data_IF_784861552614
#
_entry.id   IF_784861552614
#
_cell.length_a   1.000
_cell.length_b   1.000
_cell.length_c   1.000
_cell.angle_alpha   90.00
_cell.angle_beta   90.00
_cell.angle_gamma   90.00
#
_symmetry.space_group_name_H-M   'P 1'
#
loop_
_entity.id
_entity.type
_entity.pdbx_description
1 polymer ?
#
# COMPACT_ATOMS: atom_id res chain seq x y z
N UNK A 1 -37.48 77.08 30.95
CA UNK A 1 -38.82 76.06 29.88
C UNK A 1 -37.61 75.62 29.38
N UNK A 2 -37.52 74.07 29.43
CA UNK A 2 -36.70 73.26 28.00
C UNK A 2 -37.33 73.02 27.17
N UNK A 3 -37.05 73.42 25.79
CA UNK A 3 -36.99 72.59 24.34
C UNK A 3 -36.47 71.54 24.22
N UNK A 4 -36.67 70.28 24.13
CA UNK A 4 -36.23 69.44 24.11
C UNK A 4 -36.50 69.01 22.66
N UNK A 5 -35.31 68.48 21.64
CA UNK A 5 -35.63 67.83 20.45
C UNK A 5 -35.12 65.97 20.88
N UNK A 6 -36.50 65.56 20.42
CA UNK A 6 -36.49 64.08 20.64
C UNK A 6 -36.03 63.63 19.73
N UNK A 7 -34.83 62.90 19.34
CA UNK A 7 -34.57 61.73 17.98
C UNK A 7 -34.21 60.67 18.86
N UNK A 8 -35.17 59.58 18.30
CA UNK A 8 -35.07 58.38 18.16
C UNK A 8 -34.43 57.61 17.59
N UNK A 9 -33.49 56.72 17.12
CA UNK A 9 -32.50 55.86 17.11
C UNK A 9 -33.54 54.46 17.08
N UNK A 10 -34.19 54.09 15.95
CA UNK A 10 -34.86 52.91 15.72
C UNK A 10 -34.12 52.00 15.23
N UNK A 11 -33.47 50.45 15.32
CA UNK A 11 -33.16 49.84 14.46
C UNK A 11 -33.82 48.42 13.79
N UNK A 12 -35.01 49.22 13.23
CA UNK A 12 -35.35 47.58 12.64
C UNK A 12 -34.93 47.62 10.99
N UNK A 13 -34.91 46.55 10.84
CA UNK A 13 -34.04 45.67 9.46
C UNK A 13 -32.92 46.21 8.92
N UNK A 14 -32.06 46.86 9.33
CA UNK A 14 -30.64 47.57 8.99
C UNK A 14 -31.22 48.82 8.48
N UNK A 15 -32.15 49.53 8.57
CA UNK A 15 -32.31 50.89 8.58
C UNK A 15 -32.08 51.65 9.25
N UNK A 16 -31.49 53.16 9.30
CA UNK A 16 -31.79 54.17 10.59
C UNK A 16 -32.52 55.13 10.03
N UNK A 17 -34.02 55.40 10.63
CA UNK A 17 -35.04 56.34 10.58
C UNK A 17 -34.59 57.69 11.27
N UNK A 18 -34.39 58.58 11.00
CA UNK A 18 -34.13 59.99 11.47
C UNK A 18 -35.39 60.77 11.24
N UNK A 19 -36.03 60.87 12.26
CA UNK A 19 -37.31 61.89 12.17
C UNK A 19 -37.17 63.18 12.94
N UNK A 20 -37.20 64.08 12.32
CA UNK A 20 -37.34 65.77 12.49
C UNK A 20 -38.54 65.86 12.73
N UNK A 21 -39.14 66.55 13.99
CA UNK A 21 -40.26 67.13 13.98
C UNK A 21 -39.95 68.56 14.07
N UNK A 22 -40.66 69.30 13.33
CA UNK A 22 -40.21 70.89 13.35
C UNK A 22 -40.73 71.92 13.87
N UNK A 23 -40.07 72.66 14.60
CA UNK A 23 -41.20 73.17 15.86
C UNK A 23 -41.52 75.00 14.90
N UNK A 24 -42.48 74.95 14.88
CA UNK A 24 -42.79 76.19 14.61
C UNK A 24 -42.61 77.61 15.38
N UNK A 25 -41.30 78.35 15.21
CA UNK A 25 -41.22 79.69 15.64
C UNK A 25 -41.41 80.61 14.79
N UNK A 26 -42.34 81.48 15.31
CA UNK A 26 -42.90 82.96 14.57
C UNK A 26 -41.63 84.17 14.68
N UNK A 27 -40.20 83.44 13.57
CA UNK A 27 -39.41 84.79 14.03
C UNK A 27 -37.87 83.58 12.42
N UNK A 28 -37.48 84.76 12.15
CA UNK A 28 -36.31 84.16 11.33
C UNK A 28 -35.32 84.63 12.43
N UNK A 29 -34.88 83.04 12.80
CA UNK A 29 -34.40 82.81 13.26
C UNK A 29 -32.86 81.80 12.34
N UNK A 30 -32.01 81.96 12.43
CA UNK A 30 -30.49 81.55 11.60
C UNK A 30 -30.74 80.39 12.26
N UNK A 31 -30.91 79.95 13.96
CA UNK A 31 -30.73 78.74 14.10
C UNK A 31 -31.56 76.99 13.79
N UNK A 32 -32.45 77.34 13.32
CA UNK A 32 -33.22 76.14 12.98
C UNK A 32 -32.36 75.29 12.00
N UNK A 33 -32.01 76.40 10.62
CA UNK A 33 -31.48 75.79 9.39
C UNK A 33 -30.01 75.37 9.75
N UNK A 34 -28.96 75.74 10.88
CA UNK A 34 -27.76 75.55 10.91
C UNK A 34 -27.83 73.69 12.10
N UNK A 35 -28.56 73.75 12.76
CA UNK A 35 -28.90 72.66 13.28
C UNK A 35 -29.90 71.60 12.11
N UNK A 36 -30.75 72.17 11.39
CA UNK A 36 -31.27 70.49 10.74
C UNK A 36 -30.29 70.59 9.52
N UNK A 37 -28.91 71.11 9.30
CA UNK A 37 -27.96 70.47 8.05
C UNK A 37 -26.41 70.10 9.23
N UNK A 38 -26.48 70.14 10.74
CA UNK A 38 -25.89 69.86 10.98
C UNK A 38 -26.28 68.16 11.35
N UNK A 39 -27.48 68.12 11.78
CA UNK A 39 -28.34 66.40 11.88
C UNK A 39 -28.15 65.85 10.76
N UNK A 40 -28.59 66.79 9.51
CA UNK A 40 -28.46 66.02 8.15
C UNK A 40 -26.99 65.53 7.92
N UNK A 41 -25.92 66.22 8.52
CA UNK A 41 -24.35 65.89 8.36
C UNK A 41 -23.99 64.30 8.76
N UNK A 42 -24.89 64.55 10.66
CA UNK A 42 -24.50 63.52 11.11
C UNK A 42 -25.05 62.02 10.57
N UNK A 43 -26.21 62.27 10.38
CA UNK A 43 -26.71 61.14 10.04
C UNK A 43 -26.14 60.35 8.36
N UNK A 44 -25.36 61.50 7.68
CA UNK A 44 -25.06 60.76 6.32
C UNK A 44 -23.40 60.43 6.57
N UNK A 45 -23.13 60.75 7.82
CA UNK A 45 -21.30 60.04 8.47
C UNK A 45 -21.51 59.21 8.84
N UNK A 46 -22.59 59.10 10.00
CA UNK A 46 -23.19 57.69 10.21
C UNK A 46 -23.64 56.56 9.53
N UNK A 47 -24.59 57.13 8.59
CA UNK A 47 -24.82 55.62 7.27
C UNK A 47 -23.59 55.39 6.58
N UNK A 48 -22.76 56.52 6.28
CA UNK A 48 -21.30 56.20 5.52
C UNK A 48 -20.18 55.48 6.54
N UNK A 49 -20.10 55.31 7.91
CA UNK A 49 -19.25 54.95 8.58
C UNK A 49 -19.98 53.26 9.13
N UNK A 50 -21.01 53.49 9.23
CA UNK A 50 -22.08 51.77 8.87
C UNK A 50 -21.83 51.00 7.75
N UNK A 51 -21.67 52.05 6.56
CA UNK A 51 -21.46 50.98 5.66
C UNK A 51 -20.27 50.48 5.08
N UNK A 52 -19.33 51.94 5.47
CA UNK A 52 -17.88 51.32 5.64
C UNK A 52 -17.62 49.87 6.87
N UNK A 53 -18.13 50.21 8.27
CA UNK A 53 -18.02 49.31 8.77
C UNK A 53 -18.36 47.49 8.15
N UNK A 54 -19.62 47.49 7.43
CA UNK A 54 -20.03 46.28 7.67
C UNK A 54 -19.46 45.81 5.87
N UNK A 55 -18.38 46.71 5.24
CA UNK A 55 -17.54 46.19 4.15
C UNK A 55 -16.62 45.96 4.64
N UNK A 56 -15.95 46.23 5.35
CA UNK A 56 -14.77 45.81 6.29
C UNK A 56 -14.84 44.01 6.96
N UNK A 57 -16.22 44.47 7.46
CA UNK A 57 -16.85 43.20 8.27
C UNK A 57 -16.96 41.96 7.09
N UNK A 58 -18.05 42.24 5.76
CA UNK A 58 -17.89 41.56 5.39
C UNK A 58 -16.61 40.90 4.33
N UNK A 59 -15.32 41.89 4.01
CA UNK A 59 -14.36 41.06 3.62
C UNK A 59 -13.93 40.65 4.65
N UNK A 60 -13.48 40.63 5.48
CA UNK A 60 -13.16 39.76 6.67
C UNK A 60 -13.90 38.57 6.59
N UNK A 61 -15.04 38.30 7.05
CA UNK A 61 -15.89 36.96 6.30
C UNK A 61 -15.25 36.31 5.31
N UNK A 62 -15.77 37.10 4.33
CA UNK A 62 -14.74 36.35 2.98
C UNK A 62 -13.58 36.14 3.11
N UNK A 63 -12.59 36.59 3.51
CA UNK A 63 -11.15 36.13 3.69
C UNK A 63 -11.01 34.84 4.43
N UNK A 64 -11.69 35.09 5.58
CA UNK A 64 -11.63 34.05 6.59
C UNK A 64 -12.28 32.33 5.79
N UNK A 65 -13.34 32.24 5.06
CA UNK A 65 -13.93 31.78 4.09
C UNK A 65 -12.74 31.04 2.96
N UNK A 66 -12.14 32.28 2.69
CA UNK A 66 -11.06 31.54 1.72
C UNK A 66 -10.30 30.85 2.48
N UNK A 67 -9.58 31.44 3.11
CA UNK A 67 -8.89 30.43 4.40
C UNK A 67 -8.89 29.18 4.10
N UNK A 68 -9.68 28.71 5.12
CA UNK A 68 -10.86 27.58 5.54
C UNK A 68 -10.85 26.32 3.90
N UNK A 69 -11.47 27.13 3.63
CA UNK A 69 -11.93 26.88 2.31
C UNK A 69 -10.55 26.04 1.29
N UNK A 70 -9.81 26.58 1.48
CA UNK A 70 -8.05 26.19 1.05
C UNK A 70 -7.65 25.21 1.93
N UNK A 71 -7.95 25.33 2.99
CA UNK A 71 -7.12 24.17 4.21
C UNK A 71 -7.96 23.24 3.84
N UNK A 72 -9.34 22.80 4.09
CA UNK A 72 -10.03 21.67 3.45
C UNK A 72 -9.45 21.27 2.56
N UNK A 73 -9.77 22.09 1.42
CA UNK A 73 -8.90 21.34 -0.17
C UNK A 73 -7.48 20.92 -0.01
N UNK A 74 -6.42 21.42 0.77
CA UNK A 74 -5.34 20.88 1.16
C UNK A 74 -5.47 19.55 1.62
N UNK A 75 -6.10 19.59 2.80
CA UNK A 75 -6.62 18.40 3.88
C UNK A 75 -6.80 17.19 2.45
N UNK A 76 -7.96 17.33 2.01
CA UNK A 76 -8.65 16.30 1.47
C UNK A 76 -7.66 16.12 0.03
N UNK A 77 -6.74 17.19 -0.30
CA UNK A 77 -5.58 16.28 -1.48
C UNK A 77 -4.77 15.65 -0.54
N UNK A 78 -4.35 15.66 0.77
CA UNK A 78 -3.85 14.97 1.56
C UNK A 78 -4.11 13.67 2.13
N UNK A 79 -5.68 13.55 2.57
CA UNK A 79 -6.06 12.11 2.43
C UNK A 79 -6.52 11.50 1.22
N UNK A 80 -6.35 11.99 -0.15
CA UNK A 80 -6.67 11.19 -0.85
C UNK A 80 -5.10 10.59 -1.39
N UNK A 81 -4.36 11.43 -1.43
CA UNK A 81 -2.58 10.72 -1.38
C UNK A 81 -2.59 9.43 -0.55
N UNK A 82 -3.15 10.04 0.78
CA UNK A 82 -2.71 8.84 1.68
C UNK A 82 -3.86 7.47 1.33
N UNK A 83 -5.14 7.49 1.06
CA UNK A 83 -5.74 6.64 0.28
C UNK A 83 -4.91 6.10 -1.16
N UNK A 84 -4.58 6.63 -1.80
CA UNK A 84 -3.67 6.30 -2.81
C UNK A 84 -2.46 5.41 -2.57
N UNK A 85 -1.77 5.86 -2.03
CA UNK A 85 -0.30 5.46 -1.14
C UNK A 85 -0.85 4.01 0.01
N UNK A 86 -1.94 3.87 0.22
CA UNK A 86 -2.70 3.00 1.10
C UNK A 86 -2.44 1.52 0.18
N UNK A 87 -3.68 1.90 -1.22
CA UNK A 87 -4.03 1.43 -2.14
C UNK A 87 -2.47 0.41 -2.46
N UNK A 88 -1.69 1.45 -2.58
CA UNK A 88 -0.46 0.91 -3.65
C UNK A 88 0.47 0.16 -2.32
N UNK A 89 0.40 0.48 -1.32
CA UNK A 89 1.09 -0.53 -0.10
C UNK A 89 0.49 -2.17 -0.50
N UNK A 90 -1.24 -1.45 -0.10
CA UNK A 90 -1.78 -3.08 -0.65
C UNK A 90 -1.67 -3.90 -1.75
N UNK A 91 -1.55 -3.06 -2.85
CA UNK A 91 -0.67 -4.03 -4.32
C UNK A 91 0.44 -4.38 -3.96
N UNK A 92 1.34 -3.83 -3.43
CA UNK A 92 2.77 -4.75 -3.04
C UNK A 92 2.68 -5.63 -1.73
N UNK A 93 1.81 -5.38 -0.67
CA UNK A 93 1.74 -6.69 0.16
C UNK A 93 1.14 -8.11 -0.73
N UNK A 94 0.23 -7.88 -1.89
CA UNK A 94 -0.04 -9.05 -2.17
C UNK A 94 0.81 -9.68 -3.30
N UNK A 95 1.91 -8.60 -3.52
CA UNK A 95 3.19 -9.49 -4.61
C UNK A 95 3.93 -10.27 -3.36
N UNK A 96 4.01 -9.58 -2.38
CA UNK A 96 5.87 -10.05 -1.54
C UNK A 96 4.41 -11.80 -0.79
N UNK A 97 3.25 -11.36 -0.77
CA UNK A 97 2.33 -12.64 -0.01
C UNK A 97 2.67 -13.84 -1.57
N UNK A 98 2.38 -13.38 -2.76
CA UNK A 98 2.72 -14.40 -4.10
C UNK A 98 4.25 -14.90 -3.88
N UNK A 99 5.50 -14.04 -3.92
CA UNK A 99 6.72 -15.14 -3.58
C UNK A 99 6.31 -15.59 -2.38
N UNK A 100 6.23 -15.45 -1.37
CA UNK A 100 5.89 -16.34 -0.07
C UNK A 100 5.20 -17.94 -0.83
N UNK A 101 4.11 -17.36 -1.54
CA UNK A 101 3.18 -18.69 -2.16
C UNK A 101 3.83 -19.38 -2.48
N UNK A 102 5.09 -19.04 -3.89
CA UNK A 102 6.10 -19.60 -4.53
C UNK A 102 7.55 -20.14 -3.96
N UNK A 103 7.66 -19.81 -2.70
CA UNK A 103 8.70 -20.55 -2.32
C UNK A 103 8.03 -21.71 -1.48
N UNK A 104 6.72 -21.34 -0.86
CA UNK A 104 5.90 -22.64 -0.12
C UNK A 104 5.62 -23.63 -0.81
N UNK A 105 4.79 -23.37 -2.18
CA UNK A 105 4.74 -24.36 -3.11
C UNK A 105 5.98 -25.11 -3.34
N UNK A 106 7.44 -24.95 -3.51
CA UNK A 106 8.40 -25.37 -4.04
C UNK A 106 8.91 -26.46 -2.68
N UNK A 107 8.71 -26.01 -1.37
CA UNK A 107 8.52 -26.51 0.13
C UNK A 107 7.79 -27.85 -0.22
N UNK A 108 6.41 -27.56 -0.24
CA UNK A 108 5.23 -28.20 -0.26
C UNK A 108 5.32 -29.55 -1.12
N UNK A 109 6.27 -29.20 -2.19
CA UNK A 109 6.64 -30.39 -3.78
C UNK A 109 7.67 -31.18 -3.14
N UNK A 110 8.86 -30.54 -2.55
CA UNK A 110 9.99 -31.23 -2.03
C UNK A 110 9.60 -32.45 -0.86
N UNK A 111 8.54 -31.64 0.10
CA UNK A 111 8.37 -32.47 1.47
C UNK A 111 7.63 -33.55 1.27
N UNK A 112 6.48 -33.18 0.47
CA UNK A 112 5.34 -34.34 -0.21
C UNK A 112 6.57 -35.73 -0.45
N UNK A 113 6.97 -35.44 -1.53
CA UNK A 113 8.06 -36.74 -1.92
C UNK A 113 8.62 -36.93 -1.26
N UNK A 114 9.58 -36.61 0.00
CA UNK A 114 9.87 -37.61 0.88
C UNK A 114 9.14 -38.07 1.94
N UNK A 115 7.77 -37.20 2.08
CA UNK A 115 6.60 -37.94 2.86
C UNK A 115 6.02 -39.38 2.60
N UNK A 116 6.15 -39.15 1.14
CA UNK A 116 5.70 -40.73 0.15
C UNK A 116 6.80 -41.88 0.22
N UNK A 117 7.85 -41.45 1.44
CA UNK A 117 8.64 -42.24 1.07
C UNK A 117 9.09 -42.60 2.74
N UNK A 118 8.30 -43.80 3.57
CA UNK A 118 8.21 -44.11 5.13
C UNK A 118 9.55 -43.82 5.26
N UNK A 119 9.78 -43.05 6.41
CA UNK A 119 10.97 -42.16 7.20
C UNK A 119 11.74 -43.36 8.11
N UNK A 120 12.53 -44.02 7.44
CA UNK A 120 13.44 -44.92 8.33
C UNK A 120 15.30 -45.21 7.45
N UNK A 121 14.92 -45.48 6.50
CA UNK A 121 15.93 -45.89 5.52
C UNK A 121 16.41 -44.84 4.67
N UNK A 122 16.02 -43.78 3.93
CA UNK A 122 16.37 -43.25 2.70
C UNK A 122 17.07 -41.86 2.85
N UNK A 123 17.06 -41.64 4.59
CA UNK A 123 18.37 -40.32 4.41
C UNK A 123 19.53 -40.48 3.47
N UNK A 124 20.14 -41.23 3.62
CA UNK A 124 21.38 -41.88 2.91
C UNK A 124 20.79 -41.67 1.15
N UNK A 125 19.69 -41.57 0.51
CA UNK A 125 19.58 -41.97 -0.76
C UNK A 125 19.35 -40.72 -1.98
N UNK A 126 20.05 -40.39 -2.62
CA UNK A 126 20.60 -39.34 -3.60
C UNK A 126 19.24 -38.35 -3.82
N UNK A 127 18.68 -37.80 -3.57
CA UNK A 127 17.64 -36.12 -3.62
C UNK A 127 17.19 -36.53 -4.56
N UNK A 128 18.12 -36.82 -5.77
CA UNK A 128 17.44 -36.52 -7.24
C UNK A 128 16.32 -37.73 -7.63
N UNK A 129 16.53 -38.90 -6.98
CA UNK A 129 15.98 -40.20 -6.78
C UNK A 129 14.79 -40.24 -6.30
N UNK A 130 14.46 -39.38 -5.35
CA UNK A 130 12.93 -38.87 -4.33
C UNK A 130 12.42 -38.21 -4.91
N UNK A 131 13.07 -36.83 -5.41
CA UNK A 131 12.33 -36.00 -5.96
C UNK A 131 12.00 -36.05 -7.22
N UNK A 132 10.46 -36.00 -7.95
CA UNK A 132 10.22 -35.86 -9.23
C UNK A 132 10.07 -34.26 -9.88
N UNK A 133 10.20 -34.63 -10.93
CA UNK A 133 9.61 -32.51 -11.44
C UNK A 133 7.93 -32.11 -11.14
N UNK A 134 8.14 -30.86 -11.03
CA UNK A 134 6.98 -30.19 -11.16
C UNK A 134 6.05 -30.59 -11.89
N UNK A 135 4.35 -30.53 -11.50
CA UNK A 135 3.68 -30.67 -12.87
C UNK A 135 3.31 -29.22 -12.68
N UNK A 136 3.46 -28.66 -13.72
CA UNK A 136 2.82 -27.19 -14.62
C UNK A 136 4.22 -26.44 -14.06
N UNK A 137 3.60 -24.93 -14.58
CA UNK A 137 5.05 -23.86 -14.39
C UNK A 137 4.29 -22.91 -13.40
N UNK A 138 5.81 -22.62 -12.18
CA UNK A 138 5.83 -21.62 -11.12
C UNK A 138 5.59 -20.37 -12.39
N UNK A 139 4.15 -19.73 -11.67
CA UNK A 139 4.56 -18.37 -12.59
C UNK A 139 4.83 -17.54 -11.29
N UNK A 140 6.11 -16.72 -11.58
CA UNK A 140 6.80 -15.82 -10.94
C UNK A 140 5.97 -14.25 -10.75
N UNK A 141 5.77 -13.88 -9.48
CA UNK A 141 5.22 -12.53 -9.58
C UNK A 141 6.21 -11.15 -10.11
N UNK A 142 4.88 -10.16 -10.13
CA UNK A 142 5.80 -8.98 -10.50
C UNK A 142 6.87 -8.43 -9.33
N UNK A 143 7.73 -7.85 -9.34
CA UNK A 143 8.19 -6.80 -8.71
C UNK A 143 7.75 -5.98 -8.16
N UNK A 144 8.05 -5.53 -6.71
CA UNK A 144 7.67 -4.05 -6.19
C UNK A 144 8.06 -3.21 -7.02
N UNK A 145 6.95 -2.04 -7.23
CA UNK A 145 7.47 -0.79 -7.71
C UNK A 145 7.23 0.15 -6.45
N UNK A 146 8.28 1.24 -7.30
CA UNK A 146 8.92 2.28 -5.49
C UNK A 146 7.97 2.79 -5.12
N UNK A 147 6.68 3.36 -5.79
CA UNK A 147 5.41 3.81 -5.13
C UNK A 147 5.06 2.50 -4.43
N UNK A 148 4.84 1.20 -4.38
CA UNK A 148 4.38 0.56 -3.83
C UNK A 148 5.45 0.57 -1.81
N UNK A 149 6.05 0.92 -2.56
CA UNK A 149 7.34 0.84 -0.66
C UNK A 149 7.52 1.93 -0.79
N UNK A 150 7.38 2.91 -0.54
CA UNK A 150 7.80 4.26 -0.85
C UNK A 150 7.62 5.13 0.75
N UNK A 151 6.29 4.76 1.64
CA UNK A 151 6.52 4.93 2.38
C UNK A 151 7.61 4.68 4.00
N UNK A 152 8.20 3.19 3.05
CA UNK A 152 9.83 2.47 4.31
C UNK A 152 10.97 3.47 3.33
N UNK A 153 10.59 4.33 3.19
CA UNK A 153 11.81 5.07 2.71
C UNK A 153 12.43 6.24 3.79
N UNK A 154 11.85 5.58 5.46
CA UNK A 154 12.70 6.64 6.17
C UNK A 154 14.01 5.58 6.81
N UNK A 155 14.46 6.77 7.69
CA UNK A 155 15.43 5.61 8.66
C UNK A 155 15.03 4.65 9.19
N UNK A 156 14.23 4.40 10.15
CA UNK A 156 13.72 3.11 10.34
C UNK A 156 13.24 2.35 9.86
N UNK A 157 13.11 2.03 8.66
CA UNK A 157 12.17 1.37 7.71
C UNK A 157 13.51 0.88 7.16
N UNK A 158 14.03 0.99 6.45
CA UNK A 158 15.46 0.86 5.62
C UNK A 158 15.75 -0.51 5.35
N UNK A 159 15.87 -0.93 6.92
CA UNK A 159 15.88 -2.76 7.16
C UNK A 159 14.90 -3.44 5.99
N UNK A 160 13.24 -3.44 6.16
CA UNK A 160 12.39 -3.82 5.72
C UNK A 160 12.88 -3.91 4.05
N UNK A 161 13.21 -2.29 3.61
CA UNK A 161 13.57 -2.39 2.07
C UNK A 161 14.70 -3.13 1.43
N UNK A 162 15.46 -3.49 2.23
CA UNK A 162 16.58 -4.34 2.27
C UNK A 162 16.01 -5.96 1.73
N UNK A 163 15.28 -6.19 2.85
CA UNK A 163 15.14 -7.58 3.05
C UNK A 163 13.98 -7.90 2.22
N UNK A 164 12.93 -6.82 1.71
CA UNK A 164 12.06 -7.50 0.24
C UNK A 164 13.12 -7.16 -0.61
N UNK A 165 14.09 -6.65 -1.15
CA UNK A 165 14.93 -6.87 -2.36
C UNK A 165 15.46 -8.50 -1.91
N UNK A 166 16.25 -8.85 -0.84
CA UNK A 166 16.60 -9.88 -0.86
C UNK A 166 15.39 -11.43 -0.38
N UNK A 167 14.57 -10.85 -0.06
CA UNK A 167 13.01 -11.85 -0.50
C UNK A 167 12.80 -12.21 -2.39
N UNK A 168 13.21 -10.92 -3.19
CA UNK A 168 12.81 -11.15 -4.49
C UNK A 168 13.86 -11.69 -4.67
N UNK A 169 14.43 -11.91 -4.61
CA UNK A 169 15.81 -12.12 -5.18
C UNK A 169 16.18 -13.80 -5.12
N UNK A 170 16.15 -13.91 -3.72
CA UNK A 170 15.67 -15.82 -3.53
C UNK A 170 14.89 -16.16 -4.17
N UNK A 171 13.93 -15.42 -4.20
CA UNK A 171 11.83 -16.38 -4.24
C UNK A 171 12.59 -16.31 -5.80
N UNK A 172 13.51 -15.89 -6.66
CA UNK A 172 13.51 -15.71 -8.26
C UNK A 172 14.82 -16.74 -8.67
N UNK A 173 15.67 -16.73 -7.22
CA UNK A 173 16.49 -17.58 -7.96
C UNK A 173 15.84 -19.14 -7.41
N UNK A 174 15.55 -19.53 -6.53
CA UNK A 174 15.10 -20.91 -5.97
C UNK A 174 13.95 -21.25 -6.82
N UNK A 175 12.81 -20.14 -7.54
CA UNK A 175 11.55 -20.50 -8.53
C UNK A 175 12.50 -20.95 -9.86
N UNK A 176 13.57 -20.68 -10.52
CA UNK A 176 14.76 -20.50 -11.54
C UNK A 176 15.30 -21.79 -11.34
N UNK A 177 16.12 -22.71 -10.14
CA UNK A 177 16.60 -23.36 -9.64
C UNK A 177 15.79 -24.38 -9.89
N UNK A 178 14.35 -24.41 -9.47
CA UNK A 178 13.44 -25.85 -9.57
C UNK A 178 13.12 -26.19 -11.00
N UNK A 179 12.82 -24.67 -11.28
CA UNK A 179 12.20 -25.42 -12.82
C UNK A 179 13.55 -25.55 -13.84
N UNK A 180 14.61 -25.15 -13.55
CA UNK A 180 15.89 -25.89 -14.14
C UNK A 180 15.84 -27.11 -14.15
N UNK A 181 16.06 -27.49 -12.77
CA UNK A 181 15.88 -28.89 -11.74
C UNK A 181 14.90 -29.71 -13.05
N UNK A 182 13.82 -29.54 -12.70
CA UNK A 182 12.15 -30.34 -13.37
C UNK A 182 12.41 -30.64 -14.76
N UNK A 183 12.96 -29.45 -15.73
CA UNK A 183 13.63 -29.45 -16.85
C UNK A 183 14.47 -30.55 -16.99
N UNK A 184 15.72 -30.61 -16.68
CA UNK A 184 16.74 -31.84 -16.59
C UNK A 184 16.32 -33.23 -16.04
N UNK A 185 15.55 -33.40 -15.05
CA UNK A 185 14.59 -34.27 -14.42
C UNK A 185 13.72 -34.78 -15.40
N UNK A 186 13.01 -34.61 -16.54
CA UNK A 186 12.54 -34.59 -17.33
C UNK A 186 13.34 -35.10 -18.86
N UNK A 187 14.13 -34.30 -19.04
CA UNK A 187 14.96 -35.15 -19.91
C UNK A 187 15.88 -36.37 -19.58
N UNK A 188 16.77 -36.46 -18.38
CA UNK A 188 16.93 -37.45 -17.83
C UNK A 188 15.54 -38.89 -17.75
N UNK A 189 14.35 -38.81 -17.61
CA UNK A 189 13.76 -39.57 -17.55
C UNK A 189 12.89 -40.04 -19.14
N UNK A 190 13.18 -38.83 -20.55
CA UNK A 190 13.12 -38.86 -21.43
C UNK A 190 14.29 -39.99 -22.09
N UNK A 191 15.27 -39.94 -22.13
CA UNK A 191 16.91 -40.45 -21.86
C UNK A 191 16.60 -41.79 -21.30
N UNK A 192 16.38 -41.73 -20.08
CA UNK A 192 16.20 -43.39 -19.85
C UNK A 192 15.21 -44.10 -20.65
N UNK A 193 13.99 -43.44 -21.30
CA UNK A 193 12.67 -44.35 -21.72
C UNK A 193 13.50 -44.42 -23.02
N UNK A 194 14.40 -44.02 -23.89
CA UNK A 194 15.01 -44.50 -25.09
C UNK A 194 16.21 -45.12 -24.75
N UNK A 195 16.65 -45.71 -23.73
CA UNK A 195 17.81 -46.99 -23.97
C UNK A 195 17.77 -47.72 -23.92
N UNK A 196 18.31 -48.59 -24.86
CA UNK A 196 18.25 -50.22 -25.44
C UNK A 196 18.45 -51.43 -24.37
N UNK A 197 17.76 -52.02 -24.07
CA UNK A 197 17.58 -52.56 -22.80
C UNK A 197 16.93 -52.06 -21.29
N UNK A 198 16.89 -50.98 -21.48
CA UNK A 198 15.97 -50.48 -20.87
C UNK A 198 14.42 -50.85 -20.14
N UNK A 199 14.66 -51.65 -18.69
CA UNK A 199 13.40 -51.98 -18.15
C UNK A 199 12.91 -51.15 -17.14
N UNK A 200 11.27 -50.76 -17.30
CA UNK A 200 10.89 -50.66 -15.57
C UNK A 200 9.39 -51.51 -15.54
N UNK A 201 9.60 -52.13 -14.40
CA UNK A 201 8.45 -52.93 -14.35
C UNK A 201 7.96 -51.64 -12.61
N UNK A 202 6.72 -51.73 -13.14
CA UNK A 202 5.84 -51.25 -12.04
C UNK A 202 5.27 -52.66 -11.14
N UNK A 203 5.70 -52.53 -9.84
CA UNK A 203 5.51 -53.68 -9.11
C UNK A 203 4.59 -53.09 -7.78
N UNK A 204 3.16 -52.84 -8.25
CA UNK A 204 2.37 -51.74 -6.89
C UNK A 204 2.74 -49.82 -7.06
N UNK A 205 2.64 -49.92 -5.65
CA UNK A 205 2.68 -48.54 -5.61
C UNK A 205 5.04 -48.21 -6.08
N UNK A 206 5.65 -49.20 -6.22
CA UNK A 206 6.87 -49.03 -7.15
C UNK A 206 7.42 -49.44 -7.64
N UNK A 207 8.12 -48.29 -8.58
CA UNK A 207 8.60 -48.52 -9.65
C UNK A 207 9.86 -48.84 -9.31
N UNK A 208 10.47 -49.89 -10.46
CA UNK A 208 11.84 -50.45 -10.25
C UNK A 208 12.10 -50.02 -11.37
N UNK A 209 13.37 -49.36 -11.68
CA UNK A 209 14.38 -49.45 -12.72
C UNK A 209 15.45 -49.85 -12.93
N UNK A 210 15.75 -50.93 -13.98
CA UNK A 210 16.91 -51.65 -14.20
C UNK A 210 17.74 -50.25 -15.18
N UNK A 211 18.71 -49.65 -15.25
CA UNK A 211 19.45 -48.86 -15.96
C UNK A 211 20.47 -50.23 -16.18
N UNK A 212 20.97 -50.56 -17.70
CA UNK A 212 21.30 -51.71 -18.30
C UNK A 212 23.05 -50.84 -17.88
N UNK A 213 24.26 -51.77 -17.48
CA UNK A 213 25.12 -51.80 -16.55
C UNK A 213 25.63 -50.79 -17.70
N UNK A 214 26.03 -50.83 -19.14
CA UNK A 214 26.85 -49.83 -19.96
C UNK A 214 26.60 -48.31 -19.94
N UNK A 215 25.22 -47.92 -19.18
CA UNK A 215 25.05 -46.36 -19.25
C UNK A 215 25.04 -45.78 -17.69
N UNK A 216 25.28 -47.05 -16.81
CA UNK A 216 25.30 -46.76 -14.74
C UNK A 216 26.19 -45.50 -14.95
N UNK A 217 27.32 -45.26 -15.88
CA UNK A 217 28.40 -44.10 -14.94
C UNK A 217 27.97 -42.78 -16.03
N UNK A 218 26.87 -42.76 -17.42
CA UNK A 218 26.12 -41.78 -18.12
C UNK A 218 24.98 -41.24 -16.57
N UNK A 219 24.10 -42.46 -16.05
CA UNK A 219 23.22 -42.05 -15.38
C UNK A 219 23.26 -41.31 -13.83
N UNK A 220 24.65 -42.03 -13.91
CA UNK A 220 25.06 -41.24 -12.42
C UNK A 220 25.65 -39.79 -12.34
N UNK A 221 26.53 -39.51 -13.59
CA UNK A 221 26.76 -37.98 -14.32
C UNK A 221 25.79 -37.24 -14.10
N UNK A 222 24.53 -37.60 -14.67
CA UNK A 222 23.36 -37.06 -14.97
C UNK A 222 22.46 -36.75 -13.34
N UNK A 223 22.66 -37.51 -12.85
CA UNK A 223 22.19 -37.59 -11.31
C UNK A 223 22.46 -37.20 -10.47
N UNK A 224 24.53 -37.00 -10.39
CA UNK A 224 25.23 -35.56 -9.85
C UNK A 224 25.00 -34.41 -10.07
N UNK A 225 24.48 -34.12 -11.44
CA UNK A 225 24.08 -32.93 -11.53
C UNK A 225 22.39 -32.21 -11.33
N UNK A 226 21.65 -32.96 -11.00
CA UNK A 226 20.26 -32.98 -10.53
C UNK A 226 20.28 -33.02 -9.23
N UNK A 227 21.36 -33.47 -8.81
CA UNK A 227 21.92 -33.32 -7.04
C UNK A 227 22.31 -31.91 -6.52
N UNK A 228 22.87 -31.22 -7.39
CA UNK A 228 23.67 -30.17 -7.21
C UNK A 228 22.78 -28.96 -7.16
N UNK A 229 21.92 -29.23 -7.91
CA UNK A 229 20.70 -28.24 -8.54
C UNK A 229 19.72 -28.16 -7.06
N UNK A 230 18.86 -28.89 -6.61
CA UNK A 230 18.37 -29.99 -5.92
C UNK A 230 18.68 -29.68 -4.64
N UNK A 231 20.19 -30.10 -3.67
CA UNK A 231 20.34 -30.28 -2.70
C UNK A 231 20.81 -28.77 -1.94
N UNK A 232 21.24 -27.83 -2.81
CA UNK A 232 21.37 -26.49 -2.78
C UNK A 232 20.25 -25.82 -2.30
N UNK A 233 19.09 -25.85 -3.06
CA UNK A 233 17.76 -25.59 -3.14
C UNK A 233 17.15 -26.25 -1.54
N UNK A 234 16.68 -27.04 -1.36
CA UNK A 234 16.86 -27.93 -0.24
C UNK A 234 17.11 -27.73 1.23
N UNK A 235 18.66 -27.27 1.30
CA UNK A 235 19.58 -26.59 2.40
C UNK A 235 19.25 -25.31 2.47
N UNK A 236 18.81 -24.43 2.04
CA UNK A 236 18.61 -22.74 1.92
C UNK A 236 16.85 -22.56 1.81
N UNK A 237 16.12 -23.85 1.54
CA UNK A 237 14.29 -23.08 1.25
C UNK A 237 13.49 -22.90 2.24
N UNK A 238 13.79 -23.76 3.55
CA UNK A 238 13.12 -23.38 4.76
C UNK A 238 13.56 -21.83 5.41
N UNK A 239 14.72 -21.58 5.35
CA UNK A 239 15.12 -20.53 6.05
C UNK A 239 15.06 -18.98 5.03
N UNK A 240 14.81 -19.35 3.75
CA UNK A 240 14.57 -18.63 2.59
C UNK A 240 12.71 -18.32 2.90
N UNK A 241 11.96 -19.38 3.16
CA UNK A 241 10.51 -19.31 3.39
C UNK A 241 10.09 -18.53 4.30
N UNK A 242 11.20 -18.52 5.59
CA UNK A 242 10.45 -17.97 6.82
C UNK A 242 10.90 -16.72 7.00
N UNK A 243 12.43 -16.66 6.15
CA UNK A 243 12.72 -15.08 5.93
C UNK A 243 11.99 -14.37 4.89
N UNK A 244 10.90 -15.27 4.27
CA UNK A 244 9.91 -14.26 3.59
C UNK A 244 8.79 -14.04 4.07
N UNK A 245 8.07 -15.09 5.24
CA UNK A 245 7.02 -14.85 5.83
C UNK A 245 6.91 -13.75 6.82
N UNK A 246 8.42 -13.93 7.53
CA UNK A 246 8.66 -12.90 8.37
C UNK A 246 8.96 -11.26 7.70
N UNK A 247 9.71 -11.23 6.52
CA UNK A 247 10.11 -9.73 5.96
C UNK A 247 8.35 -9.29 5.37
N UNK A 248 7.31 -9.95 4.78
CA UNK A 248 6.13 -9.39 4.26
C UNK A 248 5.19 -9.68 5.97
N UNK A 249 5.53 -9.78 6.89
CA UNK A 249 4.46 -9.31 8.22
C UNK A 249 5.15 -8.02 8.82
N UNK A 250 6.03 -7.81 8.16
CA UNK A 250 6.91 -6.52 8.79
C UNK A 250 6.53 -5.64 8.07
N UNK A 251 6.22 -5.63 6.26
CA UNK A 251 5.85 -4.66 5.57
C UNK A 251 4.73 -4.22 5.70
N UNK A 252 3.57 -5.29 6.58
CA UNK A 252 2.32 -5.51 6.27
C UNK A 252 2.16 -4.15 7.83
N UNK A 253 2.70 -4.91 8.86
CA UNK A 253 2.49 -4.01 9.99
C UNK A 253 3.25 -2.29 10.10
N UNK A 254 4.81 -2.31 9.31
CA UNK A 254 4.51 -0.96 8.71
C UNK A 254 3.53 -0.14 7.91
N UNK A 255 2.65 -0.67 7.08
CA UNK A 255 2.11 -0.16 5.82
C UNK A 255 0.68 -0.02 6.72
N UNK A 256 0.09 -1.04 8.01
CA UNK A 256 -0.51 -0.64 9.04
C UNK A 256 -0.39 0.66 9.70
N UNK A 257 0.68 0.76 10.15
CA UNK A 257 1.50 1.88 10.89
C UNK A 257 1.07 3.10 10.19
N UNK A 258 1.76 3.39 9.02
CA UNK A 258 1.99 4.31 8.26
C UNK A 258 0.72 5.28 7.96
N UNK A 259 -0.22 4.21 7.14
CA UNK A 259 -1.30 4.30 6.38
C UNK A 259 -2.82 4.26 7.84
N UNK A 260 -2.84 4.55 8.86
CA UNK A 260 -3.79 4.20 9.20
C UNK A 260 -4.66 5.71 9.25
N UNK A 261 -5.62 5.54 9.21
CA UNK A 261 -6.70 4.79 9.46
C UNK A 261 -7.29 3.63 7.92
N UNK A 262 -6.55 4.17 6.76
CA UNK A 262 -6.65 4.11 5.45
C UNK A 262 -6.70 2.74 4.76
N UNK A 263 -5.56 1.87 5.46
CA UNK A 263 -5.15 0.56 5.34
C UNK A 263 -6.52 -0.32 6.00
N UNK A 264 -6.08 -1.50 5.34
CA UNK A 264 -7.54 -2.76 5.55
C UNK A 264 -6.76 -3.58 6.79
N UNK A 265 -7.27 -3.92 7.53
CA UNK A 265 -7.14 -4.65 8.71
C UNK A 265 -7.14 -6.38 8.26
N UNK A 266 -5.57 -6.47 7.99
CA UNK A 266 -5.57 -7.44 7.34
C UNK A 266 -4.32 -8.49 8.17
N UNK A 267 -4.19 -10.05 8.21
CA UNK A 267 -3.33 -10.44 8.76
C UNK A 267 -2.59 -11.41 7.40
N UNK A 268 -1.23 -11.25 7.85
CA UNK A 268 -0.68 -11.94 6.89
C UNK A 268 -0.90 -13.68 6.90
N UNK A 269 -0.90 -14.67 6.14
CA UNK A 269 -1.05 -15.59 6.18
C UNK A 269 0.35 -16.15 7.43
N UNK A 270 -0.52 -16.77 8.16
CA UNK A 270 0.57 -18.01 8.83
C UNK A 270 0.82 -19.20 8.48
#
# INVERSE_FOLDING_TARGET
MFDYIAAWIGQHDGWISVSLIPLQTKGPSIVPNFVAAAVTFLAAFFSFWLTLRRDIISRKHEADARVSARELESENRRQERLKAGAAEALSGFFKLQQWVEVLGAIKQHIDAQYADKDVGIIRETDPFLVIGPTAGKLVEPDRLFPAEFSFLLTADNSKILSAIGLLERRAVNSSHLFTLYSTEREALNRWQSNLPGYERTLDGPLATEKIPAQFVSEFNFRGAQLNRLIVGLIEHLDEDFQNAVKTTQQFLDAAHTFYAPHFPKIEAMS
#
